data_IF_777586600731
#
_entry.id   IF_777586600731
#
_cell.length_a   1.000
_cell.length_b   1.000
_cell.length_c   1.000
_cell.angle_alpha   90.00
_cell.angle_beta   90.00
_cell.angle_gamma   90.00
#
_symmetry.space_group_name_H-M   'P 1'
#
loop_
_entity.id
_entity.type
_entity.pdbx_description
1 polymer ?
#
# COMPACT_ATOMS: atom_id res chain seq x y z
N UNK A 1 10.22 -2.81 -8.71
CA UNK A 1 9.14 -2.87 -6.71
C UNK A 1 8.82 -0.98 -6.63
N UNK A 2 7.59 -1.05 -6.54
CA UNK A 2 7.50 0.17 -5.83
C UNK A 2 7.24 0.33 -4.57
N UNK A 3 6.94 -0.82 -4.17
CA UNK A 3 6.34 -1.42 -2.46
C UNK A 3 6.90 -0.33 -1.38
N UNK A 4 8.02 -0.69 -1.26
CA UNK A 4 8.78 0.55 -0.13
C UNK A 4 8.26 2.07 -0.22
N UNK A 5 8.37 2.45 -1.08
CA UNK A 5 8.03 3.94 -1.96
C UNK A 5 6.46 4.25 -1.60
N UNK A 6 5.47 3.33 -1.67
CA UNK A 6 4.34 3.53 -1.75
C UNK A 6 4.11 3.42 0.34
N UNK A 7 5.19 2.65 0.83
CA UNK A 7 4.95 2.75 2.40
C UNK A 7 5.60 3.55 2.69
N UNK A 8 6.66 3.99 2.23
CA UNK A 8 6.86 5.93 2.89
C UNK A 8 5.95 6.73 2.84
N UNK A 9 5.23 6.54 1.50
CA UNK A 9 4.07 7.83 1.05
C UNK A 9 2.86 7.52 2.88
N UNK A 10 2.62 5.45 3.00
CA UNK A 10 1.73 5.81 4.43
C UNK A 10 2.57 6.26 5.40
N UNK A 11 3.94 6.57 6.08
CA UNK A 11 4.66 7.02 7.02
C UNK A 11 4.02 8.48 6.76
N UNK A 12 5.11 9.12 5.85
CA UNK A 12 4.41 10.50 5.49
C UNK A 12 2.94 11.26 6.22
N UNK A 13 1.76 10.30 5.54
CA UNK A 13 0.22 10.61 5.77
C UNK A 13 0.81 10.52 7.58
N UNK A 14 0.89 8.89 8.28
CA UNK A 14 1.24 9.55 9.92
C UNK A 14 1.32 10.52 10.34
N UNK A 15 3.02 10.76 10.11
CA UNK A 15 3.43 12.05 10.43
C UNK A 15 2.66 13.12 10.38
N UNK A 16 2.30 13.52 9.30
CA UNK A 16 1.50 14.69 8.74
C UNK A 16 -0.17 14.59 9.78
N UNK A 17 -0.69 13.51 10.24
CA UNK A 17 -1.71 12.96 10.49
C UNK A 17 -1.31 13.28 12.04
N UNK A 18 -0.74 12.86 12.42
CA UNK A 18 -0.17 13.27 13.94
C UNK A 18 0.37 14.96 13.88
N UNK A 19 1.22 15.36 13.16
CA UNK A 19 1.39 17.00 13.10
C UNK A 19 0.27 18.10 13.09
N UNK A 20 -0.58 17.30 12.10
CA UNK A 20 -1.90 18.19 12.18
C UNK A 20 -3.00 17.61 12.72
N UNK A 21 -3.42 16.98 13.44
CA UNK A 21 -3.99 16.39 14.31
C UNK A 21 -5.25 16.13 12.97
N UNK A 22 -4.70 15.24 12.11
CA UNK A 22 -5.67 15.23 10.87
C UNK A 22 -5.88 13.77 10.75
N UNK A 23 -7.51 13.64 11.20
CA UNK A 23 -7.84 11.96 10.97
C UNK A 23 -7.79 11.24 10.04
N UNK A 24 -8.06 12.27 8.54
CA UNK A 24 -8.25 11.63 7.69
C UNK A 24 -6.94 11.19 7.08
N UNK A 25 -5.70 11.95 7.40
CA UNK A 25 -4.17 11.55 6.74
C UNK A 25 -4.32 10.13 7.86
N UNK A 26 -4.32 9.63 8.71
CA UNK A 26 -4.38 8.71 9.25
C UNK A 26 -5.09 7.18 9.38
N UNK A 27 -6.57 7.76 8.46
CA UNK A 27 -6.50 6.84 7.56
C UNK A 27 -6.20 6.42 6.19
N UNK A 28 -5.89 7.33 5.27
CA UNK A 28 -5.23 7.24 4.55
C UNK A 28 -4.11 6.56 4.82
N UNK A 29 -3.24 7.18 5.78
CA UNK A 29 -1.91 5.79 5.86
C UNK A 29 -2.53 4.17 5.77
N UNK A 30 -3.35 4.31 6.89
CA UNK A 30 -4.19 2.89 7.60
C UNK A 30 -4.30 2.25 6.15
N UNK A 31 -5.25 2.90 5.50
CA UNK A 31 -5.88 2.58 3.69
C UNK A 31 -4.40 1.76 2.95
N UNK A 32 -3.45 2.86 2.94
CA UNK A 32 -2.16 2.10 2.42
C UNK A 32 -1.43 1.48 2.67
N UNK A 33 -1.62 0.89 4.06
CA UNK A 33 -0.49 -0.43 4.55
C UNK A 33 -1.65 -1.51 4.55
N UNK A 34 -2.96 -1.23 4.49
CA UNK A 34 -3.75 -2.74 4.24
C UNK A 34 -4.19 -2.79 2.81
N UNK A 35 -3.88 -1.80 1.90
CA UNK A 35 -3.52 -2.52 0.81
C UNK A 35 -2.06 -2.92 -0.15
N UNK A 36 -1.01 -2.59 0.41
CA UNK A 36 0.10 -2.82 0.65
C UNK A 36 0.05 -4.74 0.90
N UNK A 37 -0.74 -5.01 2.42
CA UNK A 37 -0.54 -6.11 3.21
C UNK A 37 -1.18 -7.19 2.34
N UNK A 38 -2.58 -6.56 1.76
CA UNK A 38 -3.30 -7.32 1.18
C UNK A 38 -2.77 -7.76 -0.45
N UNK A 39 -2.40 -6.96 -1.08
CA UNK A 39 -1.40 -7.26 -2.21
C UNK A 39 -0.31 -8.16 -2.07
N UNK A 40 0.23 -8.17 -0.94
CA UNK A 40 1.60 -9.11 -1.10
C UNK A 40 1.14 -10.23 -0.39
N UNK A 41 -0.15 -10.40 0.29
CA UNK A 41 -0.79 -11.82 1.12
C UNK A 41 -1.23 -12.50 -0.37
N UNK A 42 -1.90 -11.89 -1.02
CA UNK A 42 -2.73 -12.05 -2.24
C UNK A 42 -1.55 -12.64 -3.21
N UNK A 43 -0.50 -12.71 -3.57
CA UNK A 43 1.27 -13.56 -4.25
C UNK A 43 1.01 -13.70 -5.62
N UNK A 44 0.02 -12.78 -6.51
CA UNK A 44 -0.57 -13.17 -7.82
C UNK A 44 0.22 -12.19 -8.58
N UNK A 45 1.14 -11.04 -8.17
CA UNK A 45 1.76 -9.97 -9.00
C UNK A 45 2.83 -9.68 -8.18
N UNK A 46 3.40 -10.58 -7.66
CA UNK A 46 4.89 -9.98 -7.00
C UNK A 46 5.69 -9.47 -7.41
N UNK A 47 6.73 -8.86 -6.88
CA UNK A 47 7.78 -8.11 -7.86
C UNK A 47 8.83 -8.80 -8.04
N UNK A 48 9.95 -8.95 -9.10
CA UNK A 48 11.11 -9.59 -9.62
C UNK A 48 11.94 -10.09 -7.96
N UNK A 49 12.30 -9.22 -6.77
CA UNK A 49 12.75 -9.48 -5.78
C UNK A 49 12.22 -10.10 -4.65
N UNK A 50 11.04 -10.57 -5.07
CA UNK A 50 9.89 -11.06 -4.04
C UNK A 50 9.75 -12.50 -4.95
N UNK A 51 10.25 -13.14 -6.16
CA UNK A 51 9.94 -14.19 -6.58
C UNK A 51 9.46 -14.07 -7.98
N UNK A 52 8.58 -13.10 -8.02
CA UNK A 52 7.79 -12.58 -8.87
C UNK A 52 8.13 -12.21 -10.54
N UNK A 53 7.28 -11.38 -11.49
CA UNK A 53 7.85 -10.31 -12.64
C UNK A 53 7.05 -9.87 -13.07
N UNK A 54 6.45 -9.13 -12.06
CA UNK A 54 5.25 -7.92 -11.95
C UNK A 54 6.23 -6.92 -12.13
N UNK A 55 5.53 -5.87 -13.08
CA UNK A 55 6.45 -4.98 -13.49
C UNK A 55 5.82 -3.72 -12.72
N UNK A 56 5.81 -2.42 -12.34
CA UNK A 56 5.98 -1.60 -12.00
C UNK A 56 3.95 -0.97 -11.86
N UNK A 57 3.46 -1.10 -12.86
CA UNK A 57 2.11 -0.85 -12.70
C UNK A 57 1.31 -1.72 -12.56
N UNK A 58 1.50 -3.56 -12.50
CA UNK A 58 0.63 -4.06 -12.20
C UNK A 58 0.95 -4.38 -10.68
N UNK A 59 1.67 -3.74 -10.43
CA UNK A 59 2.26 -3.98 -8.64
C UNK A 59 1.53 -2.67 -8.08
N UNK A 60 1.33 -1.57 -9.02
CA UNK A 60 0.67 -0.21 -8.42
C UNK A 60 -1.17 -0.61 -7.92
N UNK A 61 -1.35 -1.36 -9.59
CA UNK A 61 -2.66 -2.09 -9.73
C UNK A 61 -3.16 -2.81 -8.62
N UNK A 62 -2.30 -3.77 -8.45
CA UNK A 62 -2.52 -4.79 -7.18
C UNK A 62 -3.04 -4.14 -5.85
N UNK A 63 -2.08 -2.95 -5.91
CA UNK A 63 -2.28 -2.44 -4.13
C UNK A 63 -3.82 -1.67 -4.01
N UNK A 64 -4.02 -1.10 -5.36
CA UNK A 64 -5.25 -0.38 -5.35
C UNK A 64 -6.09 -1.10 -5.22
N UNK A 65 -6.38 -2.37 -6.02
CA UNK A 65 -7.45 -3.52 -5.99
C UNK A 65 -7.85 -3.92 -4.31
N UNK A 66 -6.62 -4.47 -3.85
CA UNK A 66 -6.50 -4.96 -2.55
C UNK A 66 -6.94 -3.16 -1.63
N UNK A 67 -6.38 -2.31 -1.70
CA UNK A 67 -7.06 -0.93 -0.69
C UNK A 67 -8.71 -0.90 -1.01
N UNK A 68 -9.58 -1.10 -2.57
CA UNK A 68 -10.79 -1.69 -2.58
C UNK A 68 -11.79 -2.23 -1.91
N UNK A 69 -10.75 -3.87 -1.66
CA UNK A 69 -11.73 -4.86 -1.36
C UNK A 69 -12.21 -4.18 0.17
N UNK A 70 -13.41 -5.11 0.48
CA UNK A 70 -13.32 -5.20 1.93
C UNK A 70 -12.84 -5.73 2.55
N UNK A 71 -12.76 -5.29 3.76
CA UNK A 71 -11.97 -6.27 4.89
C UNK A 71 -12.74 -7.16 5.05
N UNK A 72 -12.74 -8.73 4.65
CA UNK A 72 -13.19 -10.27 4.88
C UNK A 72 -13.53 -10.27 6.50
#
# INVERSE_FOLDING_TARGET
NPVAMVLSAAMLCDYLADKRHNPALAKAGALIRAGVDGYLAGGNALPGDLGGKAATGAITEGIIAAMEAEPA
#
